data_IF_453115076545
#
_entry.id   IF_453115076545
#
_cell.length_a   1.000
_cell.length_b   1.000
_cell.length_c   1.000
_cell.angle_alpha   90.00
_cell.angle_beta   90.00
_cell.angle_gamma   90.00
#
_symmetry.space_group_name_H-M   'P 1'
#
loop_
_entity.id
_entity.type
_entity.pdbx_description
1 polymer ?
#
# COMPACT_ATOMS: atom_id res chain seq x y z
N UNK A 1 -69.86 -16.87 -30.21
CA UNK A 1 -68.60 -16.88 -29.89
C UNK A 1 -68.27 -17.03 -28.49
N UNK A 2 -66.71 -17.69 -28.70
CA UNK A 2 -66.73 -17.97 -27.17
C UNK A 2 -65.64 -17.20 -26.47
N UNK A 3 -65.95 -16.61 -25.72
CA UNK A 3 -64.65 -15.75 -25.27
C UNK A 3 -64.15 -17.01 -24.34
N UNK A 4 -62.38 -16.90 -24.62
CA UNK A 4 -61.60 -17.57 -23.91
C UNK A 4 -60.71 -16.42 -23.26
N UNK A 5 -60.61 -16.58 -22.06
CA UNK A 5 -59.89 -16.07 -20.54
C UNK A 5 -58.35 -16.42 -21.05
N UNK A 6 -57.56 -16.10 -21.12
CA UNK A 6 -55.74 -16.80 -21.30
C UNK A 6 -54.92 -15.94 -19.76
N UNK A 7 -55.31 -16.86 -18.71
CA UNK A 7 -54.51 -16.82 -17.50
C UNK A 7 -53.28 -16.74 -17.50
N UNK A 8 -52.16 -15.98 -17.02
CA UNK A 8 -50.43 -15.96 -17.35
C UNK A 8 -50.51 -16.61 -15.83
N UNK A 9 -49.93 -17.55 -15.67
CA UNK A 9 -49.11 -17.56 -14.41
C UNK A 9 -48.18 -17.75 -14.36
N UNK A 10 -47.51 -16.62 -13.67
CA UNK A 10 -46.07 -16.14 -13.65
C UNK A 10 -45.51 -16.78 -12.79
N UNK A 11 -44.29 -17.63 -12.56
CA UNK A 11 -43.78 -18.29 -11.10
C UNK A 11 -42.54 -18.29 -11.09
N UNK A 12 -41.90 -17.08 -10.24
CA UNK A 12 -40.76 -16.11 -9.80
C UNK A 12 -40.18 -17.54 -9.20
N UNK A 13 -38.42 -17.18 -10.35
CA UNK A 13 -37.49 -18.45 -10.40
C UNK A 13 -36.67 -18.08 -8.99
N UNK A 14 -36.69 -19.02 -8.03
CA UNK A 14 -35.99 -18.39 -6.60
C UNK A 14 -34.30 -18.76 -6.92
N UNK A 15 -33.59 -17.82 -6.39
CA UNK A 15 -32.17 -17.50 -6.37
C UNK A 15 -31.72 -17.26 -5.47
N UNK A 16 -30.77 -17.70 -5.22
CA UNK A 16 -29.43 -17.41 -4.04
C UNK A 16 -29.17 -15.81 -3.66
N UNK A 17 -29.25 -15.14 -2.66
CA UNK A 17 -29.38 -13.86 -2.45
C UNK A 17 -28.18 -13.46 -2.50
N UNK A 18 -26.70 -13.62 -1.95
CA UNK A 18 -25.61 -13.68 -2.43
C UNK A 18 -24.38 -14.12 -3.45
N UNK A 19 -24.83 -15.49 -4.59
CA UNK A 19 -24.22 -15.35 -5.72
C UNK A 19 -25.41 -15.45 -7.13
N UNK A 20 -26.73 -15.25 -6.69
CA UNK A 20 -27.56 -15.25 -8.09
C UNK A 20 -27.37 -16.83 -8.49
N UNK A 21 -27.02 -17.90 -8.28
CA UNK A 21 -27.30 -19.07 -8.35
C UNK A 21 -28.34 -19.53 -8.43
N UNK A 22 -30.03 -20.21 -9.56
CA UNK A 22 -30.60 -20.77 -8.71
C UNK A 22 -30.07 -22.27 -7.74
N UNK A 23 -31.30 -22.99 -7.95
CA UNK A 23 -31.38 -24.45 -7.01
C UNK A 23 -31.10 -25.25 -8.28
N UNK A 24 -30.06 -26.14 -7.68
CA UNK A 24 -29.66 -27.57 -8.46
C UNK A 24 -30.09 -28.51 -7.21
N UNK A 25 -29.72 -29.78 -7.89
CA UNK A 25 -29.83 -30.82 -7.33
C UNK A 25 -28.55 -31.45 -6.38
N UNK A 26 -27.16 -30.27 -6.67
CA UNK A 26 -25.98 -30.33 -5.96
C UNK A 26 -26.24 -29.00 -4.79
N UNK A 27 -26.60 -28.41 -4.64
CA UNK A 27 -26.70 -26.54 -4.42
C UNK A 27 -28.51 -26.18 -4.22
N UNK A 28 -28.89 -27.12 -3.02
CA UNK A 28 -30.28 -26.69 -2.37
C UNK A 28 -30.07 -25.21 -2.05
N UNK A 29 -31.23 -24.56 -2.03
CA UNK A 29 -32.10 -23.17 -1.86
C UNK A 29 -32.81 -23.11 -0.56
N UNK A 30 -32.17 -22.68 0.33
CA UNK A 30 -33.00 -22.95 1.65
C UNK A 30 -32.91 -21.42 2.18
N UNK A 31 -34.52 -21.06 2.97
CA UNK A 31 -34.66 -19.44 3.38
C UNK A 31 -33.13 -19.20 4.30
N UNK A 32 -33.03 -18.06 4.56
CA UNK A 32 -31.76 -17.38 5.52
C UNK A 32 -32.31 -17.63 6.79
N UNK A 33 -31.50 -18.31 7.66
CA UNK A 33 -31.71 -18.33 8.91
C UNK A 33 -31.21 -17.18 9.78
N UNK A 34 -31.49 -17.16 10.67
CA UNK A 34 -31.21 -15.83 11.44
C UNK A 34 -29.91 -15.39 12.41
N UNK A 35 -28.73 -16.67 12.20
CA UNK A 35 -27.48 -16.71 12.79
C UNK A 35 -26.89 -16.84 10.96
N UNK A 36 -27.55 -16.98 10.35
CA UNK A 36 -26.55 -16.22 9.03
C UNK A 36 -27.02 -14.81 8.88
N UNK A 37 -28.24 -14.56 9.22
CA UNK A 37 -27.81 -12.77 8.93
C UNK A 37 -27.57 -12.25 9.68
N UNK A 38 -27.29 -12.32 10.61
CA UNK A 38 -25.64 -12.18 12.10
C UNK A 38 -24.48 -12.28 11.15
N UNK A 39 -24.62 -13.07 10.59
CA UNK A 39 -23.00 -13.87 9.86
C UNK A 39 -22.58 -12.96 8.66
N UNK A 40 -24.03 -12.66 7.80
CA UNK A 40 -23.96 -12.07 6.57
C UNK A 40 -23.31 -10.31 6.86
N UNK A 41 -24.28 -9.87 7.85
CA UNK A 41 -24.34 -8.55 8.11
C UNK A 41 -22.79 -8.08 9.35
N UNK A 42 -22.51 -9.10 9.86
CA UNK A 42 -20.97 -8.68 10.53
C UNK A 42 -19.81 -8.96 9.20
N UNK A 43 -19.94 -9.80 8.49
CA UNK A 43 -18.80 -10.00 7.65
C UNK A 43 -18.75 -9.12 6.36
N UNK A 44 -20.19 -8.39 5.41
CA UNK A 44 -20.39 -8.47 4.29
C UNK A 44 -20.92 -6.89 4.75
N UNK A 45 -21.38 -6.81 5.68
CA UNK A 45 -21.82 -5.32 6.00
C UNK A 45 -23.42 -5.00 4.90
N UNK A 46 -24.07 -6.33 4.43
CA UNK A 46 -25.28 -6.02 3.88
C UNK A 46 -26.32 -6.01 5.50
N UNK A 47 -27.13 -5.33 4.77
CA UNK A 47 -28.43 -5.49 5.50
C UNK A 47 -29.23 -6.11 5.15
N UNK A 48 -29.87 -7.10 5.92
CA UNK A 48 -31.50 -7.92 5.14
C UNK A 48 -32.60 -7.51 5.91
N UNK A 49 -33.56 -6.60 5.80
CA UNK A 49 -34.59 -6.58 5.79
C UNK A 49 -35.75 -7.52 5.77
N UNK A 50 -36.72 -7.31 6.52
CA UNK A 50 -38.32 -7.70 6.08
C UNK A 50 -39.20 -8.28 5.50
N UNK A 51 -37.93 -7.49 3.98
CA UNK A 51 -38.83 -8.25 2.46
C UNK A 51 -37.52 -9.23 2.02
N UNK A 52 -36.40 -9.25 2.19
CA UNK A 52 -35.61 -10.03 2.54
C UNK A 52 -35.31 -10.81 2.98
N UNK A 53 -36.08 -11.72 4.37
CA UNK A 53 -36.51 -12.37 5.26
C UNK A 53 -36.91 -14.02 4.26
N UNK A 54 -37.42 -13.25 3.52
CA UNK A 54 -38.08 -15.16 2.51
C UNK A 54 -36.85 -15.02 1.40
N UNK A 55 -35.71 -14.12 1.61
CA UNK A 55 -34.84 -14.71 0.10
C UNK A 55 -34.20 -16.20 0.63
N UNK A 56 -33.58 -16.68 -0.19
CA UNK A 56 -32.91 -18.11 -0.17
C UNK A 56 -31.65 -17.72 -0.61
N UNK A 57 -31.20 -18.51 0.45
CA UNK A 57 -29.50 -18.90 0.52
C UNK A 57 -28.86 -20.41 0.02
N UNK A 58 -27.71 -20.37 -0.87
CA UNK A 58 -27.84 -21.72 -1.78
C UNK A 58 -25.95 -22.39 -0.40
N UNK A 59 -25.99 -23.49 -0.40
CA UNK A 59 -25.24 -24.56 0.79
C UNK A 59 -24.06 -23.86 0.73
N UNK A 60 -23.60 -23.80 -0.50
CA UNK A 60 -22.30 -23.32 -0.65
C UNK A 60 -21.53 -22.05 -0.34
N UNK A 61 -22.50 -20.76 0.06
CA UNK A 61 -22.37 -19.65 0.28
C UNK A 61 -23.11 -19.66 2.11
N UNK A 62 -23.53 -20.54 2.57
CA UNK A 62 -23.83 -20.75 4.18
C UNK A 62 -22.29 -21.04 4.06
N UNK A 63 -22.10 -22.20 3.64
CA UNK A 63 -20.70 -23.24 4.49
C UNK A 63 -19.59 -22.25 3.97
N UNK A 64 -19.39 -21.32 2.98
CA UNK A 64 -18.10 -20.04 2.58
C UNK A 64 -18.39 -18.98 3.48
N UNK A 65 -19.44 -18.91 4.23
CA UNK A 65 -19.30 -17.82 5.30
C UNK A 65 -19.22 -17.90 6.80
N UNK A 66 -19.83 -19.60 7.17
CA UNK A 66 -19.33 -20.22 8.65
C UNK A 66 -17.71 -20.67 8.14
N UNK A 67 -16.94 -21.16 7.58
CA UNK A 67 -15.74 -21.38 7.67
C UNK A 67 -14.69 -19.80 7.73
N UNK A 68 -15.04 -18.94 6.61
CA UNK A 68 -14.71 -17.34 6.96
C UNK A 68 -15.18 -16.60 8.37
N UNK A 69 -16.29 -16.99 9.19
CA UNK A 69 -16.40 -16.65 9.99
C UNK A 69 -15.83 -17.06 11.21
N UNK A 70 -15.81 -18.44 11.53
CA UNK A 70 -15.19 -19.28 12.10
C UNK A 70 -13.61 -18.52 12.44
N UNK A 71 -12.64 -18.41 11.40
CA UNK A 71 -11.62 -18.45 10.67
C UNK A 71 -11.23 -16.76 11.48
N UNK A 72 -12.18 -16.26 11.10
CA UNK A 72 -12.00 -14.33 11.83
C UNK A 72 -12.31 -14.38 13.23
N UNK A 73 -13.34 -15.29 13.52
CA UNK A 73 -13.97 -15.19 15.50
C UNK A 73 -12.23 -15.44 15.73
N UNK A 74 -11.82 -16.98 15.38
CA UNK A 74 -9.98 -17.47 15.83
C UNK A 74 -8.80 -16.43 15.46
N UNK A 75 -9.13 -15.56 14.84
CA UNK A 75 -8.26 -14.68 14.98
C UNK A 75 -8.10 -13.44 15.66
N UNK A 76 -9.17 -13.28 15.74
CA UNK A 76 -9.63 -11.77 16.57
C UNK A 76 -9.31 -12.46 18.12
N UNK A 77 -9.69 -13.75 18.42
CA UNK A 77 -9.16 -14.26 19.79
C UNK A 77 -7.97 -14.29 19.95
N UNK A 78 -6.97 -15.05 19.24
CA UNK A 78 -5.54 -15.07 19.48
C UNK A 78 -5.11 -13.56 19.58
N UNK A 79 -5.54 -12.85 18.66
CA UNK A 79 -4.92 -11.49 18.83
C UNK A 79 -5.06 -10.76 20.06
N UNK A 80 -5.81 -11.08 20.36
CA UNK A 80 -6.57 -10.28 21.89
C UNK A 80 -5.43 -11.73 22.93
N UNK A 81 -5.29 -12.25 23.00
CA UNK A 81 -4.66 -13.38 23.32
C UNK A 81 -2.35 -13.33 23.53
N UNK A 82 -2.31 -12.67 22.12
CA UNK A 82 -1.50 -12.36 22.21
C UNK A 82 -0.65 -10.06 22.63
N UNK A 83 -2.07 -10.15 22.82
CA UNK A 83 -2.22 -8.88 23.71
C UNK A 83 -1.90 -9.09 24.92
N UNK A 84 -2.43 -9.96 25.64
CA UNK A 84 -2.81 -9.84 26.74
C UNK A 84 -0.96 -10.79 27.03
N UNK A 85 -0.83 -11.55 26.51
CA UNK A 85 0.80 -12.29 26.98
C UNK A 85 1.89 -11.03 26.89
N UNK A 86 1.55 -10.19 25.56
CA UNK A 86 2.74 -8.85 25.65
C UNK A 86 2.37 -7.92 27.07
N UNK A 87 1.34 -7.36 27.43
CA UNK A 87 1.29 -6.76 28.73
C UNK A 87 1.94 -7.87 29.83
N UNK A 88 0.98 -8.83 30.05
CA UNK A 88 2.40 -9.54 30.92
C UNK A 88 3.48 -10.26 31.01
N UNK A 89 3.89 -9.89 29.70
CA UNK A 89 5.52 -10.01 29.73
C UNK A 89 5.84 -8.68 30.17
N UNK A 90 5.07 -7.76 29.57
CA UNK A 90 6.19 -5.89 30.15
C UNK A 90 5.69 -6.19 31.44
N UNK A 91 4.61 -6.47 32.17
CA UNK A 91 4.35 -6.35 34.12
C UNK A 91 5.85 -6.80 34.40
N UNK A 92 5.97 -8.20 34.21
CA UNK A 92 7.02 -9.06 34.94
C UNK A 92 8.53 -8.43 34.41
N UNK A 93 9.07 -7.41 33.33
CA UNK A 93 10.24 -7.25 33.18
C UNK A 93 9.88 -5.75 33.89
N UNK A 94 8.87 -4.77 34.36
CA UNK A 94 8.55 -4.05 35.43
C UNK A 94 9.34 -4.35 36.47
N UNK A 95 8.55 -5.31 36.89
CA UNK A 95 8.74 -6.06 38.34
C UNK A 95 10.00 -6.29 38.72
N UNK A 96 10.85 -7.18 37.82
CA UNK A 96 12.23 -7.53 37.50
C UNK A 96 13.24 -6.46 37.38
N UNK A 97 12.70 -5.17 36.94
CA UNK A 97 13.62 -3.81 36.54
C UNK A 97 13.48 -3.11 37.98
N UNK A 98 12.12 -3.35 38.80
CA UNK A 98 12.25 -2.78 40.40
C UNK A 98 12.81 -3.57 41.19
N UNK A 99 12.73 -5.08 41.06
CA UNK A 99 13.71 -5.75 41.98
C UNK A 99 15.19 -5.58 41.83
N UNK A 100 15.91 -5.46 40.69
CA UNK A 100 17.12 -5.49 40.50
C UNK A 100 17.68 -3.82 40.96
N UNK A 101 16.43 -2.55 41.03
CA UNK A 101 16.83 -1.17 41.62
C UNK A 101 17.10 -1.77 42.77
N UNK A 102 16.11 -2.50 43.59
CA UNK A 102 16.17 -2.48 45.00
C UNK A 102 17.39 -3.02 45.53
N UNK A 103 17.84 -4.17 44.88
CA UNK A 103 18.98 -5.10 45.46
C UNK A 103 20.37 -4.50 44.87
N UNK A 104 20.00 -3.33 44.03
CA UNK A 104 21.62 -2.47 43.92
C UNK A 104 22.18 -1.71 44.75
N UNK A 105 22.74 -1.27 45.84
CA UNK A 105 23.18 -0.43 46.56
C UNK A 105 23.61 1.29 45.64
N UNK A 106 22.90 1.56 44.98
CA UNK A 106 23.60 2.78 43.60
C UNK A 106 23.49 4.02 44.90
N UNK A 107 22.51 3.96 45.46
CA UNK A 107 22.39 5.26 46.50
C UNK A 107 23.61 5.65 47.35
N UNK A 108 24.26 4.79 47.35
CA UNK A 108 26.08 4.86 48.23
C UNK A 108 26.85 5.68 47.25
N UNK A 109 26.37 5.43 45.88
CA UNK A 109 27.60 6.10 44.96
C UNK A 109 27.02 7.51 44.43
N UNK A 110 26.08 8.21 44.45
CA UNK A 110 25.68 9.14 44.42
C UNK A 110 25.85 10.55 44.98
N UNK A 111 26.58 11.72 44.61
CA UNK A 111 27.14 12.96 45.36
C UNK A 111 25.37 13.39 45.09
N UNK A 112 25.03 14.06 45.94
CA UNK A 112 23.90 14.78 46.04
C UNK A 112 23.81 16.11 45.14
N UNK A 113 22.62 15.84 43.74
CA UNK A 113 22.44 17.15 42.76
C UNK A 113 22.12 16.48 42.04
N UNK A 114 23.31 15.55 41.56
CA UNK A 114 23.21 15.09 39.91
C UNK A 114 22.06 14.01 39.53
N UNK A 115 20.98 14.20 38.45
CA UNK A 115 20.17 13.35 38.21
C UNK A 115 20.90 12.01 37.44
N UNK A 116 20.65 10.63 37.77
CA UNK A 116 21.19 9.21 37.36
C UNK A 116 19.93 8.67 36.39
N UNK A 117 20.45 8.88 35.14
CA UNK A 117 19.44 8.10 34.03
C UNK A 117 19.97 6.70 34.25
N UNK A 118 19.34 5.50 34.73
CA UNK A 118 19.36 4.08 34.69
C UNK A 118 18.68 3.83 33.51
N UNK A 119 19.54 2.59 32.90
CA UNK A 119 19.30 2.42 31.46
C UNK A 119 18.73 0.85 32.01
N UNK A 120 18.15 0.11 31.75
CA UNK A 120 18.04 -1.38 32.23
C UNK A 120 17.34 -1.58 30.88
N UNK A 121 18.39 -2.65 30.29
CA UNK A 121 18.06 -3.48 29.13
C UNK A 121 17.44 -4.98 29.61
N UNK A 122 16.43 -5.38 28.87
CA UNK A 122 16.52 -6.57 28.78
C UNK A 122 16.20 -7.61 27.56
N UNK A 123 17.27 -8.87 27.12
CA UNK A 123 16.60 -9.80 25.77
C UNK A 123 15.50 -10.50 26.16
N UNK A 124 15.36 -11.17 24.72
CA UNK A 124 14.13 -11.68 24.36
C UNK A 124 14.79 -13.20 26.07
N UNK A 125 15.54 -13.57 26.38
CA UNK A 125 16.02 -14.65 27.52
C UNK A 125 15.60 -14.16 28.69
N UNK A 126 15.25 -13.14 29.29
CA UNK A 126 15.03 -12.23 30.30
C UNK A 126 16.44 -12.18 30.79
N UNK A 127 17.47 -12.02 30.31
CA UNK A 127 18.71 -11.63 30.79
C UNK A 127 18.56 -10.03 30.88
N UNK A 128 19.07 -9.65 32.35
CA UNK A 128 18.57 -8.20 32.53
C UNK A 128 20.46 -7.76 32.14
N UNK A 129 20.49 -6.12 32.16
CA UNK A 129 21.57 -5.51 32.06
C UNK A 129 21.53 -4.28 32.53
N UNK A 130 21.92 -3.89 33.52
CA UNK A 130 21.89 -2.67 34.19
C UNK A 130 22.63 -1.66 33.62
N UNK A 131 22.42 -0.36 33.08
CA UNK A 131 23.58 0.53 32.69
C UNK A 131 23.24 1.54 33.18
N UNK A 132 24.14 2.26 34.05
CA UNK A 132 24.20 3.73 34.48
C UNK A 132 24.87 4.85 33.57
N UNK A 133 23.92 6.03 33.87
CA UNK A 133 24.52 6.65 32.79
C UNK A 133 24.45 7.64 33.80
N UNK A 134 25.37 9.02 34.34
CA UNK A 134 25.56 9.82 34.82
C UNK A 134 26.00 11.11 33.56
N UNK A 135 25.05 11.97 33.65
CA UNK A 135 25.09 13.28 32.50
C UNK A 135 25.55 13.81 33.37
N UNK A 136 27.05 14.08 33.75
CA UNK A 136 27.26 15.32 34.21
C UNK A 136 27.33 16.47 33.32
N UNK A 137 27.05 17.62 34.15
CA UNK A 137 26.81 18.70 32.81
C UNK A 137 27.70 18.90 32.53
N UNK A 138 27.78 19.85 31.09
CA UNK A 138 28.69 20.39 29.87
C UNK A 138 29.21 21.49 30.80
N UNK A 139 30.15 21.95 30.82
CA UNK A 139 30.94 22.58 31.25
C UNK A 139 31.42 23.95 29.98
N UNK A 140 31.09 25.01 30.30
CA UNK A 140 31.40 25.76 28.72
C UNK A 140 33.17 26.26 29.11
N UNK A 141 33.68 25.93 27.84
CA UNK A 141 35.13 26.70 27.87
C UNK A 141 35.08 27.50 27.37
N UNK A 142 35.61 28.65 27.54
CA UNK A 142 36.06 29.95 26.37
C UNK A 142 37.52 29.73 26.17
N UNK A 143 38.10 30.10 25.13
CA UNK A 143 39.63 30.95 24.94
C UNK A 143 40.66 29.56 24.28
N UNK A 144 41.40 29.31 23.90
CA UNK A 144 41.71 30.71 23.16
C UNK A 144 42.63 30.24 22.01
N UNK A 145 42.76 30.48 20.72
CA UNK A 145 43.99 30.84 19.58
C UNK A 145 44.62 29.63 18.88
N UNK A 146 45.54 28.92 18.14
CA UNK A 146 45.87 29.96 17.15
C UNK A 146 45.44 29.06 15.72
N UNK A 147 45.58 29.92 14.72
CA UNK A 147 46.36 29.91 13.03
C UNK A 147 46.39 28.90 12.55
N UNK A 148 46.60 28.67 11.72
CA UNK A 148 45.72 28.92 10.28
C UNK A 148 45.12 28.71 9.05
N UNK A 149 44.84 28.69 7.57
CA UNK A 149 45.10 29.99 6.35
C UNK A 149 44.18 30.20 5.41
N UNK A 150 44.25 31.13 4.90
CA UNK A 150 43.73 30.79 3.07
C UNK A 150 45.19 31.29 2.22
N UNK A 151 44.56 31.18 1.18
CA UNK A 151 43.31 31.95 0.25
C UNK A 151 43.13 31.11 -0.73
N UNK A 152 41.71 30.93 -1.18
CA UNK A 152 41.21 31.61 -2.30
C UNK A 152 41.49 31.73 -3.46
N UNK A 153 40.51 31.67 -4.50
CA UNK A 153 40.24 32.39 -5.72
C UNK A 153 39.97 31.02 -7.00
N UNK A 154 39.25 31.22 -8.12
CA UNK A 154 38.36 31.85 -8.28
C UNK A 154 38.09 31.17 -9.98
N UNK A 155 36.77 31.98 -10.76
CA UNK A 155 36.49 31.77 -12.60
C UNK A 155 36.19 30.48 -12.77
N UNK A 156 35.39 30.88 -13.48
CA UNK A 156 34.77 30.29 -14.37
C UNK A 156 35.31 31.17 -15.58
N UNK A 157 35.19 30.92 -16.86
CA UNK A 157 34.90 31.97 -18.33
C UNK A 157 33.80 30.81 -18.93
N UNK A 158 32.70 31.78 -19.71
CA UNK A 158 31.93 31.50 -20.50
C UNK A 158 32.57 31.52 -21.88
N UNK A 159 32.03 31.04 -23.11
CA UNK A 159 31.36 32.01 -24.51
C UNK A 159 30.83 31.13 -25.47
N UNK A 160 30.86 31.18 -26.72
CA UNK A 160 29.91 31.96 -26.81
C UNK A 160 30.03 31.55 -28.43
N UNK A 161 28.58 31.86 -29.06
CA UNK A 161 28.40 31.64 -30.46
C UNK A 161 28.54 29.91 -30.93
N UNK A 162 27.77 30.13 -31.96
CA UNK A 162 27.22 30.79 -33.34
C UNK A 162 26.19 30.11 -34.37
N UNK A 163 25.32 31.04 -34.70
CA UNK A 163 24.33 30.69 -35.47
C UNK A 163 24.24 30.38 -36.85
N UNK A 164 22.53 29.77 -37.36
CA UNK A 164 22.62 29.96 -38.67
C UNK A 164 21.34 29.90 -39.02
N UNK A 165 20.75 30.40 -40.09
CA UNK A 165 19.46 30.30 -40.11
C UNK A 165 18.71 30.08 -41.92
N UNK A 166 17.86 29.75 -42.14
CA UNK A 166 16.64 29.84 -43.11
C UNK A 166 15.68 29.32 -42.90
N UNK A 167 13.71 29.88 -42.72
CA UNK A 167 13.46 30.53 -43.85
C UNK A 167 12.57 30.01 -45.21
N UNK A 168 11.79 30.00 -45.39
CA UNK A 168 10.58 30.38 -44.95
C UNK A 168 9.21 30.39 -46.03
N UNK A 169 7.87 30.03 -45.65
CA UNK A 169 6.63 30.31 -45.47
C UNK A 169 5.53 30.42 -45.09
N UNK A 170 4.90 31.23 -44.41
CA UNK A 170 3.85 32.47 -45.30
C UNK A 170 2.46 31.18 -45.79
N UNK A 171 1.34 31.77 -45.51
CA UNK A 171 0.33 32.88 -44.98
C UNK A 171 -0.93 32.56 -44.35
N UNK A 172 -1.47 33.26 -43.46
CA UNK A 172 -2.87 32.82 -42.75
C UNK A 172 -3.68 33.96 -43.04
N UNK A 173 -4.75 34.34 -42.17
CA UNK A 173 -5.44 33.83 -40.82
C UNK A 173 -6.66 33.56 -40.97
N UNK A 174 -7.57 33.12 -40.01
CA UNK A 174 -8.94 33.56 -39.23
C UNK A 174 -8.66 33.71 -37.28
N UNK A 175 -9.02 34.98 -37.20
CA UNK A 175 -8.79 35.24 -35.70
C UNK A 175 -10.22 34.78 -34.56
N UNK A 176 -10.46 34.67 -33.61
CA UNK A 176 -10.59 35.23 -32.77
C UNK A 176 -10.13 34.74 -31.53
N UNK A 177 -9.29 35.42 -30.68
CA UNK A 177 -9.06 34.91 -28.93
C UNK A 177 -9.41 36.55 -28.49
N UNK A 178 -10.01 36.32 -26.98
CA UNK A 178 -8.89 36.43 -25.87
C UNK A 178 -9.36 35.78 -24.89
N UNK A 179 -8.65 35.45 -23.52
CA UNK A 179 -7.71 36.13 -23.33
C UNK A 179 -6.98 35.23 -21.96
N UNK A 180 -6.17 34.31 -22.28
CA UNK A 180 -4.69 34.85 -21.35
C UNK A 180 -4.87 34.57 -20.35
N UNK A 181 -4.80 33.51 -19.42
CA UNK A 181 -4.07 32.97 -18.54
C UNK A 181 -3.29 32.06 -18.58
N UNK A 182 -1.53 32.22 -18.18
CA UNK A 182 -0.97 31.29 -17.83
C UNK A 182 -0.70 30.48 -16.57
N UNK A 183 -1.03 29.15 -16.39
CA UNK A 183 0.10 28.59 -15.48
C UNK A 183 1.20 28.24 -15.97
N UNK A 184 2.43 29.37 -15.31
CA UNK A 184 3.30 28.48 -15.17
C UNK A 184 4.01 28.37 -13.93
N UNK A 185 3.93 26.90 -13.60
CA UNK A 185 5.33 26.53 -12.64
C UNK A 185 4.48 24.55 -12.13
N UNK A 186 5.49 24.08 -12.05
CA UNK A 186 5.74 22.68 -11.68
C UNK A 186 4.67 22.69 -10.55
N UNK A 187 3.58 22.22 -10.76
CA UNK A 187 3.19 21.59 -9.25
C UNK A 187 3.70 20.37 -9.07
N UNK A 188 4.67 20.68 -8.00
CA UNK A 188 4.70 19.27 -7.32
C UNK A 188 3.33 18.20 -6.54
N UNK A 189 3.22 17.48 -7.50
CA UNK A 189 1.76 16.49 -7.61
C UNK A 189 1.54 16.05 -6.06
N UNK A 190 1.30 16.28 -4.98
CA UNK A 190 1.11 15.56 -3.43
C UNK A 190 0.89 14.13 -3.81
N UNK A 191 2.25 12.97 -3.71
CA UNK A 191 1.95 11.67 -3.59
C UNK A 191 1.36 11.51 -2.45
N UNK A 192 0.24 10.70 -2.17
CA UNK A 192 -0.53 9.87 -1.02
C UNK A 192 -0.03 9.11 -0.80
N UNK A 193 0.36 8.69 0.71
CA UNK A 193 1.24 7.75 0.90
C UNK A 193 0.01 6.48 1.25
N UNK A 194 0.21 5.19 0.79
CA UNK A 194 -0.65 4.07 0.97
C UNK A 194 -0.17 3.21 2.46
N UNK A 195 -1.15 2.56 2.98
CA UNK A 195 -0.67 2.10 4.07
C UNK A 195 -0.01 0.49 3.68
N UNK A 196 0.82 0.12 4.68
CA UNK A 196 1.60 -1.23 4.48
C UNK A 196 0.07 -2.24 4.82
N UNK A 197 0.41 -2.85 3.86
CA UNK A 197 -1.02 -4.06 3.79
C UNK A 197 -0.04 -5.32 2.54
N UNK A 198 -0.68 -6.78 2.56
CA UNK A 198 -0.62 -7.64 1.79
C UNK A 198 -0.08 -7.19 0.34
N UNK A 199 0.57 -7.55 -0.51
CA UNK A 199 0.50 -7.15 -2.54
C UNK A 199 0.63 -8.31 -2.62
N UNK A 200 0.95 -8.62 -3.95
CA UNK A 200 0.99 -9.70 -4.41
C UNK A 200 1.32 -9.05 -5.96
N UNK A 201 1.95 -10.27 -7.15
CA UNK A 201 2.08 -10.52 -8.27
C UNK A 201 1.19 -11.39 -9.29
N UNK A 202 0.92 -10.89 -11.01
CA UNK A 202 0.46 -11.78 -11.18
C UNK A 202 1.65 -12.30 -12.43
N UNK A 203 1.62 -13.22 -12.97
CA UNK A 203 2.47 -13.56 -14.58
C UNK A 203 1.29 -13.18 -15.21
N UNK A 204 1.64 -11.74 -16.06
CA UNK A 204 1.65 -11.05 -17.39
C UNK A 204 1.50 -11.64 -18.60
N UNK A 205 0.94 -11.71 -19.63
CA UNK A 205 0.97 -13.12 -20.85
C UNK A 205 1.96 -12.24 -21.70
N UNK A 206 2.83 -10.98 -21.77
CA UNK A 206 4.69 -11.12 -22.46
C UNK A 206 5.34 -12.08 -21.34
N UNK A 207 6.09 -13.05 -22.24
CA UNK A 207 7.37 -13.51 -22.06
C UNK A 207 8.26 -13.28 -20.60
N UNK A 208 7.85 -13.55 -19.13
CA UNK A 208 8.91 -13.21 -17.94
C UNK A 208 8.38 -11.52 -17.40
N UNK A 209 7.72 -11.01 -17.48
CA UNK A 209 6.93 -10.01 -16.84
C UNK A 209 5.81 -10.27 -16.15
N UNK A 210 6.27 -9.56 -14.74
CA UNK A 210 5.32 -9.24 -14.04
C UNK A 210 4.29 -8.06 -13.67
N UNK A 211 2.69 -8.60 -13.44
CA UNK A 211 2.31 -7.52 -12.87
C UNK A 211 1.80 -7.28 -11.26
N UNK A 212 1.49 -6.28 -11.34
CA UNK A 212 1.57 -6.03 -9.12
C UNK A 212 -0.19 -6.08 -9.10
N UNK A 213 -0.65 -5.83 -7.74
CA UNK A 213 -1.46 -6.18 -7.31
C UNK A 213 -1.62 -5.75 -6.09
N UNK A 214 -2.01 -4.32 -5.50
CA UNK A 214 -2.04 -3.79 -4.54
C UNK A 214 -3.45 -3.05 -4.29
N UNK A 215 -4.00 -3.49 -2.83
CA UNK A 215 -5.43 -2.81 -2.58
C UNK A 215 -6.52 -3.00 -3.57
N UNK A 216 -6.96 -4.09 -3.85
CA UNK A 216 -7.68 -4.74 -5.28
C UNK A 216 -7.10 -4.17 -6.95
N UNK A 217 -6.50 -3.21 -6.84
CA UNK A 217 -6.20 -2.90 -8.04
C UNK A 217 -5.09 -3.39 -8.59
N UNK A 218 -4.99 -3.29 -10.47
CA UNK A 218 -3.63 -4.20 -11.26
C UNK A 218 -2.91 -3.16 -11.51
N UNK A 219 -1.55 -3.20 -11.86
CA UNK A 219 -0.87 -2.45 -12.60
C UNK A 219 0.39 -3.64 -13.39
N UNK A 220 -0.27 -3.46 -14.58
CA UNK A 220 0.87 -4.42 -15.62
C UNK A 220 2.03 -3.78 -16.48
N UNK A 221 2.18 -2.47 -16.27
CA UNK A 221 4.12 -2.44 -16.69
C UNK A 221 4.51 -1.59 -15.45
N UNK A 222 5.59 -1.93 -14.90
CA UNK A 222 6.50 -1.45 -14.27
C UNK A 222 7.94 -0.38 -14.85
N UNK A 223 8.10 0.88 -14.50
CA UNK A 223 9.12 1.98 -14.85
C UNK A 223 10.37 1.85 -13.94
N UNK A 224 11.23 0.89 -13.46
CA UNK A 224 12.46 1.51 -12.19
C UNK A 224 12.62 2.65 -12.98
N UNK A 225 13.27 4.04 -11.87
CA UNK A 225 13.68 4.52 -11.72
C UNK A 225 15.10 4.78 -10.87
N UNK A 226 15.53 5.63 -10.87
CA UNK A 226 17.05 5.61 -9.51
C UNK A 226 16.43 5.52 -7.99
N UNK A 227 14.96 6.00 -7.39
CA UNK A 227 14.63 5.89 -6.36
C UNK A 227 13.45 5.03 -6.16
N UNK A 228 12.38 4.56 -6.62
CA UNK A 228 10.87 4.44 -7.30
C UNK A 228 11.10 3.85 -8.36
N UNK A 229 10.08 2.69 -8.21
CA UNK A 229 9.54 1.61 -9.26
C UNK A 229 7.81 2.61 -9.30
N UNK A 230 7.73 2.58 -10.73
CA UNK A 230 6.37 3.50 -10.97
C UNK A 230 5.68 2.22 -11.79
N UNK A 231 4.59 1.95 -11.55
CA UNK A 231 3.61 0.92 -11.83
C UNK A 231 2.52 1.64 -12.24
N UNK A 232 2.47 1.35 -13.58
CA UNK A 232 0.70 1.68 -14.43
C UNK A 232 -0.22 1.31 -14.39
N UNK A 233 -1.61 1.48 -13.94
CA UNK A 233 -2.79 0.99 -13.88
C UNK A 233 -2.59 0.24 -15.25
N UNK A 234 -3.41 -1.09 -15.19
CA UNK A 234 -3.89 -1.67 -15.95
C UNK A 234 -5.03 -1.02 -16.62
N UNK A 235 -6.03 -0.93 -15.61
CA UNK A 235 -7.25 -0.26 -16.77
C UNK A 235 -7.10 1.27 -17.57
N UNK A 236 -5.88 1.61 -17.55
CA UNK A 236 -5.55 3.13 -18.17
C UNK A 236 -6.09 3.35 -19.73
N UNK A 237 -6.14 2.48 -20.38
CA UNK A 237 -6.61 2.43 -21.52
C UNK A 237 -8.20 1.84 -21.85
N UNK A 238 -8.69 1.15 -20.48
CA UNK A 238 -9.95 0.76 -20.97
C UNK A 238 -10.96 2.20 -20.23
N UNK A 239 -10.05 2.51 -19.11
CA UNK A 239 -11.02 3.50 -18.26
C UNK A 239 -10.12 4.76 -18.04
N UNK A 240 -9.79 5.03 -18.97
CA UNK A 240 -8.47 6.30 -18.90
C UNK A 240 -7.65 6.86 -17.84
N UNK A 241 -7.41 5.71 -16.87
CA UNK A 241 -7.28 6.07 -15.64
C UNK A 241 -5.76 6.24 -15.48
N UNK A 242 -5.34 7.47 -15.10
CA UNK A 242 -4.45 8.12 -14.59
C UNK A 242 -3.50 7.76 -13.73
N UNK A 243 -3.95 6.78 -13.02
CA UNK A 243 -3.68 6.33 -11.47
C UNK A 243 -2.47 5.13 -11.53
N UNK A 244 -0.74 5.57 -11.16
CA UNK A 244 0.41 5.18 -11.19
C UNK A 244 0.87 4.67 -9.78
N UNK A 245 0.71 4.07 -9.13
CA UNK A 245 1.38 3.20 -7.92
C UNK A 245 3.09 3.38 -8.04
N UNK A 246 3.69 4.11 -7.22
CA UNK A 246 4.94 4.28 -6.76
C UNK A 246 5.47 3.58 -5.70
N UNK A 247 6.08 1.90 -6.21
CA UNK A 247 6.79 1.78 -4.83
C UNK A 247 8.32 1.94 -4.97
N UNK A 248 8.77 1.63 -3.21
CA UNK A 248 10.08 1.83 -2.97
C UNK A 248 11.01 0.46 -4.00
N UNK A 249 12.36 0.86 -4.28
CA UNK A 249 12.72 -0.06 -5.03
C UNK A 249 12.88 -1.49 -3.50
N UNK A 250 12.32 -1.70 -2.45
CA UNK A 250 12.42 -2.64 -1.72
C UNK A 250 11.22 -2.98 -1.20
N UNK A 251 10.42 -1.93 -1.79
CA UNK A 251 8.66 -2.63 -2.11
C UNK A 251 8.25 -2.60 -0.33
N UNK A 252 8.97 -1.54 0.35
CA UNK A 252 8.30 -1.56 1.97
C UNK A 252 7.65 -0.13 2.07
N UNK A 253 7.62 0.95 0.90
CA UNK A 253 6.35 1.85 0.92
C UNK A 253 5.98 2.11 -0.60
N UNK A 254 4.76 2.25 -0.54
CA UNK A 254 3.73 2.46 -1.97
C UNK A 254 3.07 4.24 -1.42
N UNK A 255 2.97 4.31 -2.58
CA UNK A 255 2.83 6.22 -2.82
C UNK A 255 1.46 5.88 -4.27
N UNK A 256 0.54 7.08 -4.17
CA UNK A 256 -0.32 7.42 -5.53
C UNK A 256 -0.37 9.00 -6.06
N UNK A 257 -0.26 8.28 -7.53
CA UNK A 257 -0.43 9.78 -7.85
C UNK A 257 -1.75 10.77 -7.70
N UNK A 258 -3.02 9.59 -8.04
CA UNK A 258 -4.27 10.21 -8.38
C UNK A 258 -5.21 9.03 -7.59
N UNK A 259 -6.00 8.81 -7.26
CA UNK A 259 -7.22 8.01 -6.94
C UNK A 259 -7.06 7.26 -8.33
N UNK A 260 -7.51 6.37 -8.37
CA UNK A 260 -8.36 5.75 -9.69
C UNK A 260 -10.47 5.94 -9.71
N UNK A 261 -10.28 5.82 -11.08
CA UNK A 261 -11.31 6.40 -11.34
C UNK A 261 -12.31 5.39 -12.01
N UNK A 262 -12.06 3.91 -11.31
CA UNK A 262 -12.95 2.58 -11.98
C UNK A 262 -12.93 1.75 -10.26
N UNK A 263 -13.42 0.94 -10.69
CA UNK A 263 -13.83 0.03 -9.30
C UNK A 263 -12.87 -1.18 -9.96
N UNK A 264 -11.65 -1.66 -8.69
CA UNK A 264 -11.23 -3.09 -8.79
C UNK A 264 -11.76 -3.90 -9.64
N UNK A 265 -10.86 -4.50 -10.38
CA UNK A 265 -11.41 -5.69 -11.86
C UNK A 265 -11.37 -7.21 -11.14
N UNK A 266 -11.92 -7.81 -11.51
CA UNK A 266 -12.37 -9.37 -10.58
C UNK A 266 -11.16 -9.64 -11.56
N UNK A 267 -10.32 -10.76 -10.27
CA UNK A 267 -9.30 -11.01 -10.79
C UNK A 267 -9.65 -12.52 -11.43
N UNK A 268 -9.70 -12.81 -12.42
CA UNK A 268 -10.15 -14.08 -13.49
C UNK A 268 -8.96 -14.92 -14.30
N UNK A 269 -8.92 -16.10 -13.99
CA UNK A 269 -8.10 -16.63 -14.89
C UNK A 269 -6.42 -16.87 -14.66
N UNK A 270 -5.75 -16.41 -14.10
CA UNK A 270 -4.60 -15.76 -13.64
C UNK A 270 -4.02 -16.45 -12.67
N UNK A 271 -2.88 -16.90 -12.62
CA UNK A 271 -1.70 -17.28 -11.31
C UNK A 271 -1.44 -16.09 -10.35
N UNK A 272 -1.71 -16.00 -9.31
CA UNK A 272 -1.65 -14.97 -8.52
C UNK A 272 -0.55 -15.89 -7.42
N UNK A 273 1.16 -15.12 -7.01
CA UNK A 273 1.74 -15.06 -6.11
C UNK A 273 1.61 -14.08 -5.47
N UNK A 274 2.32 -14.44 -4.11
CA UNK A 274 2.39 -13.39 -3.03
C UNK A 274 3.73 -12.41 -2.95
N UNK A 275 3.75 -11.66 -2.76
CA UNK A 275 5.22 -10.75 -2.75
C UNK A 275 6.45 -11.78 -2.34
N UNK A 276 6.38 -12.15 -1.43
CA UNK A 276 7.72 -13.11 -0.74
C UNK A 276 8.16 -14.47 -1.69
N UNK A 277 7.57 -14.78 -2.40
CA UNK A 277 7.67 -15.97 -3.41
C UNK A 277 8.32 -15.18 -4.56
N UNK A 278 7.74 -14.20 -5.08
CA UNK A 278 8.28 -13.74 -6.18
C UNK A 278 9.37 -12.69 -6.46
N UNK A 279 9.10 -11.60 -5.64
CA UNK A 279 9.61 -10.53 -5.29
C UNK A 279 11.18 -10.79 -5.53
N UNK A 280 12.05 -11.49 -5.59
CA UNK A 280 13.69 -11.63 -6.10
C UNK A 280 13.37 -11.37 -7.29
N UNK A 281 12.83 -12.10 -8.12
CA UNK A 281 12.67 -12.47 -9.41
C UNK A 281 12.14 -11.46 -10.59
N UNK A 282 11.18 -10.56 -9.43
CA UNK A 282 10.61 -9.44 -10.17
C UNK A 282 12.07 -8.15 -9.96
N UNK A 283 12.91 -7.91 -9.01
CA UNK A 283 13.43 -6.98 -8.37
C UNK A 283 14.86 -7.29 -9.22
N UNK A 284 15.06 -8.51 -9.61
CA UNK A 284 16.61 -8.68 -10.80
C UNK A 284 15.57 -8.20 -12.27
N UNK A 285 14.47 -8.54 -12.13
CA UNK A 285 13.61 -8.32 -13.65
C UNK A 285 13.65 -6.52 -13.86
N UNK A 286 13.54 -5.40 -13.08
CA UNK A 286 13.90 -4.10 -12.62
C UNK A 286 14.88 -4.02 -13.01
N UNK A 287 16.08 -4.37 -12.19
CA UNK A 287 17.28 -3.72 -12.13
C UNK A 287 18.01 -4.55 -13.35
N UNK A 288 18.15 -5.05 -14.26
CA UNK A 288 17.56 -5.25 -15.87
C UNK A 288 17.45 -4.58 -16.89
N UNK A 289 16.01 -4.04 -16.53
CA UNK A 289 15.53 -3.61 -17.42
C UNK A 289 15.68 -1.62 -16.90
N UNK A 290 16.70 -1.45 -15.75
CA UNK A 290 16.97 0.02 -15.42
C UNK A 290 18.22 -0.10 -15.71
N UNK A 291 19.04 -0.79 -16.20
CA UNK A 291 20.51 -1.58 -16.65
C UNK A 291 20.42 -0.80 -18.54
N UNK A 292 19.07 -1.76 -18.83
CA UNK A 292 19.32 -1.58 -20.19
C UNK A 292 18.88 -0.47 -20.69
N UNK A 293 17.97 0.58 -20.00
CA UNK A 293 17.97 1.42 -20.49
C UNK A 293 18.77 3.00 -20.09
N UNK A 294 19.57 2.62 -18.99
CA UNK A 294 20.76 3.47 -18.95
C UNK A 294 21.75 3.44 -20.33
N UNK A 295 22.11 1.76 -20.62
CA UNK A 295 22.89 1.20 -21.60
C UNK A 295 22.22 1.97 -22.85
N UNK A 296 21.18 2.08 -23.12
CA UNK A 296 20.82 2.21 -24.90
C UNK A 296 20.70 3.63 -25.07
N UNK A 297 20.82 4.29 -23.63
CA UNK A 297 20.55 5.81 -24.07
C UNK A 297 19.22 6.49 -24.06
N UNK A 298 17.79 5.75 -24.28
CA UNK A 298 16.55 5.00 -24.50
C UNK A 298 15.93 5.79 -22.77
N UNK A 299 16.42 6.96 -22.15
CA UNK A 299 15.83 7.41 -21.26
C UNK A 299 14.03 8.11 -21.15
N UNK A 300 14.38 8.45 -23.06
CA UNK A 300 13.02 9.10 -23.19
C UNK A 300 12.23 8.75 -24.11
N UNK A 301 12.18 7.59 -24.74
CA UNK A 301 11.22 6.97 -25.77
C UNK A 301 9.66 6.37 -24.67
N UNK A 302 9.78 6.58 -23.67
CA UNK A 302 8.42 6.49 -22.36
C UNK A 302 8.04 7.68 -22.48
N UNK A 303 8.40 9.15 -22.79
CA UNK A 303 7.95 10.22 -22.35
C UNK A 303 6.86 10.42 -23.66
N UNK A 304 6.77 9.85 -24.50
CA UNK A 304 5.61 10.39 -26.02
C UNK A 304 4.43 9.33 -26.10
N UNK A 305 4.19 8.94 -25.17
CA UNK A 305 2.65 8.05 -25.40
C UNK A 305 2.09 8.02 -23.46
N UNK A 306 2.63 9.09 -22.41
CA UNK A 306 1.89 9.19 -21.35
C UNK A 306 1.71 10.77 -20.72
N UNK A 307 1.10 11.75 -22.16
CA UNK A 307 0.65 12.88 -21.66
C UNK A 307 -0.81 12.88 -22.19
#
# INVERSE_FOLDING_TARGET
MTNVTVVFEYEEPEYCRLCLSKETDENGLSMIQSDTIGIIRELLQIQLDKTDSDAFICATCVESLEEFHSYRTRCRRNNVALQKKAEERKQQQIELAKSAIANTNVLDQVKDGEPIRVVIRMNAEGKTSVRLQVHSKPQPKEGEKASTDSPEVKVEPSTSTASTSKATSNIPPVSVNPAAEKPNAAASQKLIRLPIQPFYFYKASSRSSYGLIYGGYRYSASVPRKQRIYWMCEQRRTHSCQAVLLASKSYTEFFLNCGHNHDPPQVRGQQIFKAADVLPVVMNSERAREECAQNTGISNVWRRTYT
#
